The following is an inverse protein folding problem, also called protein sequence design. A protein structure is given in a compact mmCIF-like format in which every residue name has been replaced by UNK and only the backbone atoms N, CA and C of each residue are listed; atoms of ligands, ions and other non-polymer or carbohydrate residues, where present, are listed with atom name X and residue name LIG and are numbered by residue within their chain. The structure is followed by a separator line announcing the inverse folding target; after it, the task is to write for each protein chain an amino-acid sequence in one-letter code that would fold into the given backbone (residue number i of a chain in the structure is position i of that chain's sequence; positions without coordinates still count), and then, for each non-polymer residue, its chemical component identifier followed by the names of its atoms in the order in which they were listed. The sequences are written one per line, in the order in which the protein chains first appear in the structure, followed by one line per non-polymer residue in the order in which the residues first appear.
data_IF_052319992759
#
_entry.id   IF_052319992759
#
_cell.length_a   1.000
_cell.length_b   1.000
_cell.length_c   1.000
_cell.angle_alpha   90.00
_cell.angle_beta   90.00
_cell.angle_gamma   90.00
#
_symmetry.space_group_name_H-M   'P 1'
#
loop_
_entity.id
_entity.type
_entity.pdbx_description
1 polymer ?
#
# COMPACT_ATOMS: atom_id res chain seq x y z
N UNK A 1 26.17 10.35 -4.83
CA UNK A 1 26.33 9.54 -4.87
C UNK A 1 26.03 8.67 -4.30
N UNK A 2 26.09 9.05 -2.30
CA UNK A 2 25.62 8.24 -1.59
C UNK A 2 23.87 8.44 -1.41
N UNK A 3 23.43 9.60 -1.54
CA UNK A 3 22.12 9.62 -1.35
C UNK A 3 21.15 9.61 -2.76
N UNK A 4 21.64 9.49 -3.92
CA UNK A 4 20.98 8.80 -4.95
C UNK A 4 20.93 7.47 -4.51
N UNK A 5 21.62 6.56 -4.31
CA UNK A 5 21.30 5.28 -4.42
C UNK A 5 20.50 5.22 -3.01
N UNK A 6 20.30 5.49 -1.82
CA UNK A 6 19.14 5.69 -0.82
C UNK A 6 18.09 5.92 -1.44
N UNK A 7 17.84 6.93 -2.46
CA UNK A 7 16.60 7.48 -2.74
C UNK A 7 16.37 6.36 -3.51
N UNK A 8 17.15 5.60 -4.74
CA UNK A 8 16.52 4.39 -5.47
C UNK A 8 16.56 3.20 -4.64
N UNK A 9 16.56 2.95 -3.72
CA UNK A 9 16.45 2.21 -2.74
C UNK A 9 14.65 2.39 -2.06
N UNK A 10 14.79 3.42 -1.61
CA UNK A 10 13.58 4.37 -1.33
C UNK A 10 12.31 3.47 -2.40
N UNK A 11 12.38 4.60 -3.32
CA UNK A 11 11.59 4.28 -4.46
C UNK A 11 11.55 2.78 -4.82
N UNK A 12 12.46 2.30 -4.89
CA UNK A 12 12.39 0.61 -4.90
C UNK A 12 11.23 -0.22 -4.34
N UNK A 13 11.50 0.06 -3.28
CA UNK A 13 10.76 -0.61 -1.95
C UNK A 13 9.28 -0.35 -2.01
N UNK A 14 9.16 1.32 -2.40
CA UNK A 14 7.41 1.89 -2.98
C UNK A 14 7.13 1.27 -3.70
N UNK A 15 7.75 1.12 -5.01
CA UNK A 15 7.32 0.94 -6.15
C UNK A 15 6.98 -1.02 -6.05
N UNK A 16 7.78 -1.70 -5.27
CA UNK A 16 6.81 -2.83 -4.69
C UNK A 16 6.06 -2.67 -3.90
N UNK A 17 5.91 -2.03 -3.07
CA UNK A 17 4.19 -2.19 -2.45
C UNK A 17 3.38 -1.62 -3.20
N UNK A 18 3.38 -0.62 -4.19
CA UNK A 18 2.23 -0.14 -5.13
C UNK A 18 2.07 -1.38 -5.93
N UNK A 19 2.84 -2.13 -6.31
CA UNK A 19 2.44 -3.40 -7.20
C UNK A 19 1.83 -4.18 -6.35
N UNK A 20 2.08 -4.47 -5.24
CA UNK A 20 1.76 -5.82 -4.43
C UNK A 20 -0.36 -5.34 -4.41
N UNK A 21 -0.23 -3.95 -4.15
CA UNK A 21 -1.61 -3.36 -3.66
C UNK A 21 -2.40 -3.50 -5.50
N UNK A 22 -1.69 -3.57 -6.79
CA UNK A 22 -2.33 -3.79 -7.66
C UNK A 22 -2.70 -4.90 -8.09
N UNK A 23 -1.43 -6.23 -7.29
CA UNK A 23 -1.92 -7.02 -7.73
C UNK A 23 -3.57 -7.94 -6.87
N UNK A 24 -3.56 -7.20 -5.72
CA UNK A 24 -4.65 -7.36 -4.81
C UNK A 24 -5.84 -7.03 -5.31
N UNK A 25 -5.86 -5.52 -5.98
CA UNK A 25 -6.75 -5.44 -6.66
C UNK A 25 -7.51 -6.06 -7.76
N UNK A 26 -6.43 -6.96 -8.65
CA UNK A 26 -6.54 -7.94 -9.66
C UNK A 26 -7.37 -8.70 -9.39
N UNK A 27 -6.68 -9.47 -8.07
CA UNK A 27 -7.53 -10.47 -7.27
C UNK A 27 -8.82 -10.46 -6.99
N UNK A 28 -8.76 -9.15 -6.27
CA UNK A 28 -10.58 -9.20 -6.15
C UNK A 28 -11.20 -8.95 -7.29
N UNK A 29 -10.71 -8.14 -8.03
CA UNK A 29 -11.78 -8.01 -9.09
C UNK A 29 -12.31 -9.30 -9.90
N UNK A 30 -10.98 -10.41 -9.95
CA UNK A 30 -11.37 -11.85 -10.62
C UNK A 30 -12.44 -12.47 -9.66
N UNK A 31 -12.31 -12.47 -8.39
CA UNK A 31 -13.35 -13.38 -7.51
C UNK A 31 -14.29 -12.53 -7.34
N UNK A 32 -14.47 -11.17 -7.97
CA UNK A 32 -15.74 -10.26 -8.19
C UNK A 32 -16.14 -10.76 -9.88
N UNK A 33 -15.49 -10.78 -10.31
CA UNK A 33 -16.10 -11.44 -11.90
C UNK A 33 -16.59 -12.76 -11.51
N UNK A 34 -15.66 -13.30 -10.93
CA UNK A 34 -16.82 -15.19 -10.69
C UNK A 34 -17.69 -15.26 -10.41
N UNK A 35 -17.92 -13.90 -8.96
CA UNK A 35 -19.40 -14.11 -8.98
C UNK A 35 -20.42 -13.53 -9.38
N UNK A 36 -20.19 -12.64 -10.51
CA UNK A 36 -20.99 -12.46 -11.85
C UNK A 36 -20.94 -13.50 -12.89
N UNK A 37 -20.58 -15.36 -12.64
CA UNK A 37 -20.63 -16.05 -13.79
C UNK A 37 -21.96 -16.51 -13.94
N UNK A 38 -23.08 -15.48 -14.38
CA UNK A 38 -24.03 -16.36 -15.49
C UNK A 38 -23.54 -17.28 -16.58
N UNK A 39 -22.94 -18.90 -16.07
CA UNK A 39 -23.12 -19.66 -16.84
C UNK A 39 -23.91 -19.92 -18.01
N UNK A 40 -24.06 -19.58 -18.99
CA UNK A 40 -25.04 -19.92 -20.21
C UNK A 40 -26.37 -19.39 -19.68
N UNK A 41 -26.48 -18.48 -19.16
CA UNK A 41 -27.92 -17.99 -18.96
C UNK A 41 -28.65 -18.61 -17.71
N UNK A 42 -28.32 -19.18 -17.16
CA UNK A 42 -28.80 -20.50 -16.18
C UNK A 42 -27.90 -19.49 -14.96
N UNK A 43 -28.71 -19.16 -13.79
CA UNK A 43 -28.41 -18.85 -12.65
C UNK A 43 -27.59 -20.41 -11.60
N UNK A 44 -26.67 -20.74 -11.90
CA UNK A 44 -26.43 -21.74 -10.56
C UNK A 44 -26.08 -20.86 -9.79
N UNK A 45 -26.96 -21.46 -8.53
CA UNK A 45 -26.72 -20.31 -7.19
C UNK A 45 -25.77 -21.34 -6.53
N UNK A 46 -24.61 -20.74 -6.62
CA UNK A 46 -23.89 -21.21 -5.04
C UNK A 46 -24.08 -21.60 -4.16
N UNK A 47 -24.15 -22.22 -3.23
CA UNK A 47 -24.97 -22.58 -2.08
C UNK A 47 -24.75 -20.92 -1.84
N UNK A 48 -26.02 -20.45 -0.90
CA UNK A 48 -25.91 -19.24 -0.01
C UNK A 48 -25.14 -19.13 1.01
N UNK A 49 -24.65 -19.85 1.66
CA UNK A 49 -23.64 -20.52 2.72
C UNK A 49 -22.40 -19.70 2.23
N UNK A 50 -21.52 -19.83 0.62
CA UNK A 50 -20.59 -19.54 0.60
C UNK A 50 -20.75 -18.25 -0.32
N UNK A 51 -21.36 -17.80 -0.88
CA UNK A 51 -21.80 -16.65 -1.40
C UNK A 51 -21.83 -15.88 -0.36
N UNK A 52 -22.52 -15.93 0.73
CA UNK A 52 -22.21 -14.90 2.21
C UNK A 52 -20.60 -14.85 2.39
N UNK A 53 -20.05 -16.08 2.53
CA UNK A 53 -18.35 -15.68 2.77
C UNK A 53 -17.59 -15.17 2.02
N UNK A 54 -18.18 -15.35 0.46
CA UNK A 54 -17.15 -14.67 -0.46
C UNK A 54 -17.72 -13.27 -0.41
N UNK A 55 -19.02 -12.78 0.26
CA UNK A 55 -19.41 -11.41 0.22
C UNK A 55 -18.68 -10.96 1.14
N UNK A 56 -18.12 -11.26 2.41
CA UNK A 56 -17.49 -11.02 3.59
C UNK A 56 -15.95 -10.75 3.07
N UNK A 57 -15.69 -11.81 2.75
CA UNK A 57 -14.07 -11.89 2.02
C UNK A 57 -14.00 -10.93 1.08
N UNK A 58 -14.06 -10.69 0.12
CA UNK A 58 -14.63 -9.51 -0.92
C UNK A 58 -14.43 -8.34 0.10
N UNK A 59 -15.14 -7.63 1.41
CA UNK A 59 -15.45 -6.60 1.62
C UNK A 59 -14.28 -6.67 2.40
N UNK A 60 -13.47 -7.80 3.19
CA UNK A 60 -12.02 -7.56 3.52
C UNK A 60 -11.23 -7.11 2.89
N UNK A 61 -10.80 -7.97 1.87
CA UNK A 61 -9.94 -7.36 0.70
C UNK A 61 -9.81 -6.19 0.10
N UNK A 62 -10.79 -5.69 -0.22
CA UNK A 62 -11.15 -4.08 -0.18
C UNK A 62 -10.28 -3.10 0.53
N UNK A 63 -10.71 -3.55 1.88
CA UNK A 63 -10.13 -2.40 2.91
C UNK A 63 -8.83 -2.81 2.50
N UNK A 64 -8.28 -4.00 2.60
CA UNK A 64 -6.60 -4.37 2.66
C UNK A 64 -6.39 -3.71 1.22
N UNK A 65 -6.84 -4.01 0.31
CA UNK A 65 -6.21 -3.40 -1.05
C UNK A 65 -6.02 -1.64 -0.77
N UNK A 66 -6.59 -1.11 -0.63
CA UNK A 66 -6.52 0.00 -0.26
C UNK A 66 -6.00 0.19 0.99
N UNK A 67 -5.69 -0.02 2.18
CA UNK A 67 -4.12 0.33 2.54
C UNK A 67 -3.16 -0.19 1.90
N UNK A 68 -2.65 -1.03 1.55
CA UNK A 68 -1.70 -1.43 1.15
C UNK A 68 -1.57 -0.34 -0.24
N UNK A 69 -2.12 0.07 -0.90
CA UNK A 69 -1.96 1.17 -2.10
C UNK A 69 -1.93 3.04 -1.43
N UNK A 70 -2.25 3.17 -0.14
CA UNK A 70 -2.11 3.98 0.35
C UNK A 70 -0.17 4.19 1.40
N UNK A 71 -0.48 3.27 1.81
CA UNK A 71 1.11 2.71 2.39
C UNK A 71 1.77 3.09 1.38
N UNK A 72 1.88 2.58 0.29
CA UNK A 72 2.75 2.18 -1.10
C UNK A 72 3.21 4.05 -1.30
N UNK A 73 1.55 4.52 -1.44
CA UNK A 73 1.92 6.14 -2.18
C UNK A 73 2.52 6.62 -1.12
N UNK A 74 2.40 7.04 -0.13
CA UNK A 74 2.73 7.31 1.29
C UNK A 74 4.09 7.69 1.20
N UNK A 75 4.83 6.55 1.34
CA UNK A 75 6.17 6.45 1.39
C UNK A 75 6.83 6.61 0.45
N UNK A 76 6.22 6.53 -1.27
CA UNK A 76 6.71 6.91 -2.50
C UNK A 76 6.89 8.48 -2.33
N UNK A 77 5.60 9.60 -1.76
CA UNK A 77 5.82 10.38 -1.49
C UNK A 77 6.92 11.15 -0.79
N UNK A 78 6.67 10.44 0.47
CA UNK A 78 8.03 11.15 1.50
C UNK A 78 8.95 10.46 1.21
N UNK A 79 9.89 9.58 -0.08
CA UNK A 79 11.05 9.59 -0.36
C UNK A 79 11.11 10.16 -1.65
N UNK A 80 9.98 11.07 -2.28
CA UNK A 80 10.39 11.99 -2.75
C UNK A 80 10.54 12.89 -2.40
N UNK A 81 10.01 13.79 -1.16
CA UNK A 81 10.10 14.97 -0.84
C UNK A 81 11.28 15.18 -0.39
N UNK A 82 11.49 14.20 0.33
CA UNK A 82 12.77 14.44 0.95
C UNK A 82 13.98 14.09 0.09
N UNK A 83 13.84 13.58 -1.13
CA UNK A 83 14.99 13.74 -2.20
C UNK A 83 15.33 15.51 -2.48
N UNK A 84 14.00 15.89 -2.96
CA UNK A 84 13.88 17.23 -3.42
C UNK A 84 14.32 17.97 -2.58
N UNK A 85 14.22 18.00 -1.37
CA UNK A 85 14.83 18.64 -0.24
C UNK A 85 16.38 18.62 0.14
N UNK A 86 17.11 17.56 0.16
CA UNK A 86 18.22 17.27 0.34
C UNK A 86 19.10 17.94 -0.96
N UNK A 87 18.71 17.94 -1.90
CA UNK A 87 19.23 18.01 -3.19
C UNK A 87 19.22 19.70 -3.20
N UNK A 88 18.04 20.53 -2.87
CA UNK A 88 18.03 21.80 -2.94
C UNK A 88 18.87 22.89 -1.73
N UNK A 89 19.05 21.87 -0.37
CA UNK A 89 19.87 22.31 0.50
C UNK A 89 21.53 22.04 0.13
N UNK A 90 21.72 20.85 -0.31
CA UNK A 90 23.27 20.32 -0.73
C UNK A 90 23.46 21.74 -2.11
N UNK A 91 22.43 22.49 -3.09
CA UNK A 91 23.12 23.45 -3.91
C UNK A 91 23.25 24.66 -2.66
N UNK A 92 23.02 25.01 -2.23
CA UNK A 92 22.83 26.11 -0.90
C UNK A 92 23.93 26.23 0.04
N UNK A 93 25.24 25.24 -0.25
CA UNK A 93 26.21 25.19 0.54
C UNK A 93 25.76 24.79 2.27
N UNK A 94 24.50 24.95 2.77
CA UNK A 94 24.29 24.50 3.94
C UNK A 94 23.39 23.16 4.15
N UNK A 95 24.67 22.69 5.06
CA UNK A 95 24.55 21.31 5.74
C UNK A 95 23.42 21.21 6.34
N UNK A 96 22.02 20.71 5.94
CA UNK A 96 21.12 20.82 6.83
C UNK A 96 21.25 19.84 8.18
N UNK A 97 20.97 20.22 9.77
CA UNK A 97 20.91 19.45 10.35
C UNK A 97 20.20 18.31 10.18
N UNK A 98 20.55 16.87 10.65
CA UNK A 98 19.96 15.66 10.15
C UNK A 98 18.31 15.25 10.99
N UNK A 99 17.59 16.26 11.68
CA UNK A 99 16.63 16.30 12.29
C UNK A 99 15.49 16.01 11.28
N UNK A 100 15.82 16.62 10.01
CA UNK A 100 14.13 16.12 9.33
C UNK A 100 14.46 15.23 8.50
N UNK A 101 16.13 14.26 8.58
CA UNK A 101 16.12 13.23 7.74
C UNK A 101 15.59 11.57 8.73
N UNK A 102 15.57 12.14 10.00
CA UNK A 102 15.25 11.12 10.87
C UNK A 102 13.91 11.45 11.56
N UNK A 103 13.51 12.48 11.33
CA UNK A 103 11.97 12.71 11.36
C UNK A 103 10.81 12.49 10.56
N UNK A 104 11.52 12.02 9.20
CA UNK A 104 10.91 11.55 7.95
C UNK A 104 11.13 9.75 7.91
N UNK A 105 12.05 9.39 8.40
CA UNK A 105 12.24 7.25 8.62
C UNK A 105 11.38 6.96 9.85
N UNK A 106 11.05 8.34 10.77
CA UNK A 106 10.61 7.84 12.28
C UNK A 106 8.81 7.97 11.37
N UNK A 107 8.74 9.39 10.62
CA UNK A 107 7.29 9.04 10.02
C UNK A 107 7.00 8.03 9.39
N UNK A 108 7.87 7.45 8.15
CA UNK A 108 7.56 6.16 7.46
C UNK A 108 7.32 5.00 8.31
N UNK A 109 8.30 4.93 9.91
CA UNK A 109 8.17 3.69 10.66
C UNK A 109 6.83 3.74 11.36
N UNK A 110 6.53 4.99 11.84
CA UNK A 110 5.10 4.97 12.28
C UNK A 110 4.07 4.54 11.43
N UNK A 111 3.83 5.15 10.33
CA UNK A 111 3.02 4.50 9.56
C UNK A 111 2.64 3.40 9.14
N UNK A 112 3.73 2.33 8.97
CA UNK A 112 3.74 1.23 8.91
C UNK A 112 3.37 0.35 10.12
N UNK A 113 3.42 0.53 11.71
CA UNK A 113 3.31 0.43 12.77
C UNK A 113 1.68 0.46 13.10
N UNK A 114 1.21 1.96 12.73
CA UNK A 114 0.01 2.19 12.41
C UNK A 114 -0.88 1.18 12.19
N UNK A 115 -0.51 0.79 10.56
CA UNK A 115 -1.74 0.00 9.90
C UNK A 115 -1.09 -1.35 10.39
N UNK A 116 -0.65 -2.29 11.03
CA UNK A 116 -0.10 -3.00 11.52
C UNK A 116 -1.11 -3.13 12.32
N UNK A 117 -1.52 -2.03 13.36
CA UNK A 117 -2.24 -2.26 14.35
C UNK A 117 -3.97 -2.36 14.21
N UNK A 118 -4.47 -1.50 12.96
CA UNK A 118 -5.51 -1.19 12.24
C UNK A 118 -5.91 -2.64 12.02
N UNK A 119 -4.96 -3.10 11.22
CA UNK A 119 -4.65 -4.93 10.14
C UNK A 119 -5.12 -5.85 11.61
N UNK A 120 -4.54 -5.71 12.54
CA UNK A 120 -4.43 -6.79 13.78
C UNK A 120 -6.10 -6.74 14.24
N UNK A 121 -6.53 -5.26 14.56
CA UNK A 121 -7.62 -4.93 14.99
C UNK A 121 -8.67 -5.54 14.15
N UNK A 122 -8.61 -5.31 13.14
CA UNK A 122 -9.62 -5.52 12.39
C UNK A 122 -9.83 -7.46 11.64
N UNK A 123 -8.70 -7.38 12.31
CA UNK A 123 -8.80 -9.36 12.07
C UNK A 123 -8.96 -9.69 13.39
N UNK A 124 -9.23 -9.23 14.57
CA UNK A 124 -9.54 -9.95 16.00
C UNK A 124 -11.16 -9.48 15.63
N UNK A 125 -11.62 -8.67 15.47
CA UNK A 125 -13.04 -8.61 14.88
C UNK A 125 -14.05 -9.20 14.17
#
# INVERSE_FOLDING_TARGET
MANERTFLAWLRTGAIFVTLAITFSQFIFITRAADSVTANGEQYDLDESFKAQVAQLNRFGVVIEIMCMCLGLFSLLAGAFRFFHIQTLLIQNRFPTTRLVILCMVATAAVMISLLIVLDVKLYR
#
